data_IF_477707346653
#
_entry.id   IF_477707346653
#
_cell.length_a   1.000
_cell.length_b   1.000
_cell.length_c   1.000
_cell.angle_alpha   90.00
_cell.angle_beta   90.00
_cell.angle_gamma   90.00
#
_symmetry.space_group_name_H-M   'P 1'
#
loop_
_entity.id
_entity.type
_entity.pdbx_description
1 polymer ?
#
# COMPACT_ATOMS: atom_id res chain seq x y z
N UNK A 1 -11.92 28.96 7.89
CA UNK A 1 -10.83 27.34 8.10
C UNK A 1 -11.69 26.63 7.26
N UNK A 2 -12.23 26.96 6.25
CA UNK A 2 -12.48 25.70 4.69
C UNK A 2 -11.70 25.37 4.37
N UNK A 3 -10.63 25.91 3.93
CA UNK A 3 -9.44 25.31 3.02
C UNK A 3 -8.85 23.68 3.81
N UNK A 4 -8.48 23.99 5.18
CA UNK A 4 -7.72 23.22 5.82
C UNK A 4 -8.44 21.72 6.04
N UNK A 5 -9.64 21.67 6.20
CA UNK A 5 -10.70 20.77 6.20
C UNK A 5 -11.09 20.25 4.77
N UNK A 6 -11.19 20.57 3.60
CA UNK A 6 -11.02 19.94 2.18
C UNK A 6 -9.77 19.51 1.53
N UNK A 7 -8.66 20.47 2.32
CA UNK A 7 -7.40 20.06 1.71
C UNK A 7 -7.01 18.21 2.48
N UNK A 8 -7.26 18.24 4.15
CA UNK A 8 -7.50 17.27 4.71
C UNK A 8 -8.00 15.89 3.91
N UNK A 9 -9.47 15.94 3.67
CA UNK A 9 -10.18 15.32 2.51
C UNK A 9 -9.38 14.64 0.91
N UNK A 10 -8.72 15.91 0.59
CA UNK A 10 -8.25 15.19 -0.56
C UNK A 10 -6.89 14.52 -0.21
N UNK A 11 -6.23 14.58 1.06
CA UNK A 11 -5.02 13.80 1.36
C UNK A 11 -5.41 12.37 1.65
N UNK A 12 -6.95 12.66 2.20
CA UNK A 12 -7.39 11.73 2.77
C UNK A 12 -7.78 10.56 1.24
N UNK A 13 -8.67 10.89 0.58
CA UNK A 13 -8.68 10.63 -0.83
C UNK A 13 -7.53 9.88 -2.04
N UNK A 14 -6.29 10.70 -1.46
CA UNK A 14 -5.26 10.09 -2.37
C UNK A 14 -4.77 9.13 -1.76
N UNK A 15 -4.06 9.02 -0.53
CA UNK A 15 -3.37 7.91 0.28
C UNK A 15 -4.60 6.68 0.31
N UNK A 16 -5.84 6.66 -0.34
CA UNK A 16 -7.05 5.63 -0.35
C UNK A 16 -6.78 5.17 -1.55
N UNK A 17 -6.52 5.79 -2.76
CA UNK A 17 -6.09 5.29 -4.20
C UNK A 17 -4.83 4.49 -4.19
N UNK A 18 -3.96 5.91 -2.97
CA UNK A 18 -2.45 5.06 -3.06
C UNK A 18 -2.42 3.15 -2.54
N UNK A 19 -3.36 3.29 -1.45
CA UNK A 19 -3.27 1.77 -1.06
C UNK A 19 -4.01 1.01 -1.84
N UNK A 20 -4.88 1.35 -3.12
CA UNK A 20 -5.53 0.31 -3.96
C UNK A 20 -4.50 0.27 -4.80
N UNK A 21 -3.90 1.04 -5.39
CA UNK A 21 -2.27 0.58 -6.24
C UNK A 21 -1.62 -0.59 -5.56
N UNK A 22 -1.37 0.31 -4.52
CA UNK A 22 -0.63 -0.69 -3.77
C UNK A 22 -0.64 -2.38 -3.53
N UNK A 23 -1.86 -2.64 -3.31
CA UNK A 23 -2.79 -3.60 -3.31
C UNK A 23 -2.50 -4.43 -4.94
N UNK A 24 -2.93 -3.26 -6.14
CA UNK A 24 -2.66 -4.33 -7.31
C UNK A 24 -1.35 -4.49 -7.53
N UNK A 25 0.11 -3.57 -7.21
CA UNK A 25 1.12 -3.85 -7.10
C UNK A 25 1.21 -5.20 -6.79
N UNK A 26 1.17 -5.20 -5.35
CA UNK A 26 1.01 -6.71 -4.29
C UNK A 26 0.95 -7.85 -5.15
N UNK A 27 -0.26 -7.63 -5.66
CA UNK A 27 -1.43 -8.98 -6.50
C UNK A 27 -0.15 -9.43 -7.89
N UNK A 28 0.13 -8.35 -8.66
CA UNK A 28 1.07 -8.65 -9.52
C UNK A 28 2.10 -9.25 -9.12
N UNK A 29 2.84 -8.80 -8.39
CA UNK A 29 4.31 -9.48 -7.58
C UNK A 29 3.69 -10.56 -7.11
N UNK A 30 2.27 -10.92 -6.87
CA UNK A 30 2.36 -12.51 -6.21
C UNK A 30 1.90 -13.53 -7.56
N UNK A 31 0.91 -12.92 -7.99
CA UNK A 31 1.01 -13.98 -9.83
C UNK A 31 2.57 -13.96 -10.26
N UNK A 32 3.60 -12.91 -10.14
CA UNK A 32 4.87 -13.15 -10.89
C UNK A 32 5.37 -14.33 -10.30
N UNK A 33 5.19 -13.99 -8.60
CA UNK A 33 5.87 -15.38 -7.84
C UNK A 33 5.37 -16.50 -8.57
N UNK A 34 4.32 -16.61 -8.60
CA UNK A 34 3.47 -17.99 -8.89
C UNK A 34 4.16 -18.57 -10.07
N UNK A 35 3.95 -17.10 -11.10
CA UNK A 35 4.66 -18.31 -12.66
C UNK A 35 6.17 -18.64 -12.35
N UNK A 36 6.75 -17.56 -12.09
CA UNK A 36 8.15 -18.49 -11.64
C UNK A 36 8.57 -19.36 -10.79
N UNK A 37 7.56 -19.85 -10.14
CA UNK A 37 7.76 -21.21 -9.06
C UNK A 37 7.29 -22.45 -9.93
N UNK A 38 6.03 -21.72 -10.47
CA UNK A 38 5.17 -23.32 -11.13
C UNK A 38 5.09 -23.55 -12.99
N UNK A 39 5.65 -22.05 -13.31
CA UNK A 39 5.58 -22.44 -14.55
C UNK A 39 7.30 -22.29 -15.26
N UNK A 40 8.45 -21.47 -14.61
CA UNK A 40 9.60 -21.26 -15.41
C UNK A 40 10.04 -21.82 -13.93
N UNK A 41 10.59 -22.62 -13.47
CA UNK A 41 11.23 -23.09 -12.15
C UNK A 41 12.72 -22.23 -12.68
N UNK A 42 13.17 -21.27 -11.45
CA UNK A 42 13.96 -20.60 -11.16
C UNK A 42 14.37 -20.18 -9.60
N UNK A 43 15.07 -20.67 -9.26
CA UNK A 43 15.33 -20.28 -7.76
C UNK A 43 15.68 -19.29 -7.01
N UNK A 44 16.27 -18.81 -8.41
CA UNK A 44 16.48 -16.93 -8.01
C UNK A 44 15.69 -16.16 -8.01
N UNK A 45 14.94 -16.38 -9.15
CA UNK A 45 13.36 -15.90 -9.34
C UNK A 45 12.57 -15.19 -8.41
N UNK A 46 12.09 -16.82 -8.20
CA UNK A 46 10.94 -16.98 -6.90
C UNK A 46 11.42 -16.60 -5.74
N UNK A 47 12.72 -16.27 -4.99
CA UNK A 47 12.97 -16.00 -3.96
C UNK A 47 13.21 -14.26 -4.00
N UNK A 48 13.72 -13.91 -4.98
CA UNK A 48 13.32 -12.13 -5.19
C UNK A 48 12.16 -11.79 -5.40
N UNK A 49 11.13 -12.54 -6.13
CA UNK A 49 9.52 -12.27 -6.51
C UNK A 49 9.14 -11.47 -4.60
N UNK A 50 9.15 -12.98 -3.92
CA UNK A 50 8.74 -13.32 -2.40
C UNK A 50 8.95 -12.50 -1.81
N UNK A 51 10.67 -12.00 -1.74
CA UNK A 51 11.06 -10.55 -1.08
C UNK A 51 10.26 -9.43 -1.13
N UNK A 52 10.07 -9.09 -2.55
CA UNK A 52 9.69 -8.03 -3.00
C UNK A 52 7.87 -7.76 -2.42
N UNK A 53 7.42 -8.87 -2.98
CA UNK A 53 5.91 -8.76 -2.29
C UNK A 53 6.32 -8.86 -0.88
N UNK A 54 6.68 -9.22 -0.09
CA UNK A 54 6.74 -9.37 1.42
C UNK A 54 7.38 -7.76 1.81
N UNK A 55 8.22 -7.20 1.51
CA UNK A 55 8.34 -5.54 1.62
C UNK A 55 7.55 -4.75 0.90
N UNK A 56 6.54 -5.22 0.17
CA UNK A 56 5.16 -4.41 -0.32
C UNK A 56 4.32 -4.42 0.60
N UNK A 57 4.25 -5.43 0.88
CA UNK A 57 3.07 -5.56 2.27
C UNK A 57 2.99 -4.98 3.47
N UNK A 58 4.40 -5.22 3.74
CA UNK A 58 5.23 -4.37 4.73
C UNK A 58 5.26 -3.29 4.67
N UNK A 59 5.63 -2.78 3.51
CA UNK A 59 5.15 -1.35 3.45
C UNK A 59 4.01 -0.86 3.29
N UNK A 60 2.85 -1.86 2.77
CA UNK A 60 1.45 -1.07 2.97
C UNK A 60 0.67 -0.50 4.32
N UNK A 61 1.38 -2.26 4.67
CA UNK A 61 0.99 -2.06 6.49
C UNK A 61 0.88 -0.88 7.07
N UNK A 62 2.76 0.06 6.92
CA UNK A 62 3.26 0.98 7.30
C UNK A 62 2.29 1.85 7.26
N UNK A 63 2.13 2.29 5.40
CA UNK A 63 1.16 3.42 5.10
C UNK A 63 -0.08 3.31 5.62
N UNK A 64 -0.73 1.95 5.92
CA UNK A 64 -2.24 1.94 6.57
C UNK A 64 -2.03 2.39 8.18
N UNK A 65 -1.39 2.34 8.94
CA UNK A 65 -1.10 3.32 9.95
C UNK A 65 -0.78 4.55 10.22
N UNK A 66 0.16 4.55 8.87
CA UNK A 66 0.63 6.45 8.83
C UNK A 66 -1.00 7.20 8.62
N UNK A 67 -2.28 6.53 7.95
CA UNK A 67 -2.84 7.17 7.14
C UNK A 67 -4.07 7.26 8.43
N UNK A 68 -3.68 6.36 9.43
CA UNK A 68 -5.12 5.99 10.81
C UNK A 68 -4.93 6.99 11.61
N UNK A 69 -3.08 7.14 11.98
CA UNK A 69 -3.25 8.25 12.53
C UNK A 69 -3.32 9.80 12.04
N UNK A 70 -3.09 10.06 10.87
CA UNK A 70 -3.68 11.15 9.84
C UNK A 70 -4.70 11.26 10.11
N UNK A 71 -5.61 10.78 9.68
CA UNK A 71 -7.10 10.54 10.17
C UNK A 71 -8.01 10.95 11.52
N UNK A 72 -7.38 9.93 12.31
CA UNK A 72 -7.59 10.55 13.77
C UNK A 72 -7.19 12.49 14.41
N UNK A 73 -5.58 12.68 13.67
CA UNK A 73 -5.30 13.87 13.64
C UNK A 73 -6.39 14.66 13.35
N UNK A 74 -7.01 14.75 12.00
CA UNK A 74 -7.79 15.46 11.18
C UNK A 74 -9.15 15.80 12.60
N UNK A 75 -9.88 14.46 13.02
CA UNK A 75 -11.21 14.59 13.22
C UNK A 75 -10.79 15.10 14.59
N UNK A 76 -9.91 15.43 15.59
CA UNK A 76 -9.36 16.17 16.70
C UNK A 76 -9.34 17.54 16.70
N UNK A 77 -8.54 18.23 15.29
CA UNK A 77 -9.00 19.50 14.68
C UNK A 77 -10.38 20.13 14.16
N UNK A 78 -11.04 19.48 13.92
CA UNK A 78 -12.69 19.55 13.28
C UNK A 78 -13.43 19.83 14.57
N UNK A 79 -12.90 19.30 15.93
CA UNK A 79 -13.90 19.83 17.40
C UNK A 79 -13.17 20.66 18.04
#
# INVERSE_FOLDING_TARGET
>A
MDNVSKQLQAKVEDYSRFVITLLIVSFYFYMGSLITVYLKPSSEGSITLMMLTTVSIVASFYFVLKWKKLKQTLAQNEQ
#
